data_IF_816931862652
#
_entry.id   IF_816931862652
#
_cell.length_a   1.000
_cell.length_b   1.000
_cell.length_c   1.000
_cell.angle_alpha   90.00
_cell.angle_beta   90.00
_cell.angle_gamma   90.00
#
_symmetry.space_group_name_H-M   'P 1'
#
loop_
_entity.id
_entity.type
_entity.pdbx_description
1 polymer ?
#
# COMPACT_ATOMS: atom_id res chain seq x y z
N UNK A 1 14.23 12.42 2.65
CA UNK A 1 13.45 13.56 1.86
C UNK A 1 12.32 13.87 3.06
N UNK A 2 12.08 15.12 3.64
CA UNK A 2 11.75 15.74 4.46
C UNK A 2 12.61 15.64 5.85
N UNK A 3 13.27 16.81 6.27
CA UNK A 3 14.19 16.85 7.03
C UNK A 3 13.47 17.48 8.39
N UNK A 4 11.82 17.54 8.60
CA UNK A 4 11.21 18.48 9.87
C UNK A 4 9.96 17.57 10.66
N UNK A 5 9.92 16.23 9.90
CA UNK A 5 8.91 15.57 10.36
C UNK A 5 7.68 15.87 10.62
N UNK A 6 7.41 16.59 9.77
CA UNK A 6 5.97 16.82 9.57
C UNK A 6 5.33 16.46 8.51
N UNK A 7 5.92 14.98 7.82
CA UNK A 7 5.23 14.30 6.96
C UNK A 7 4.63 13.40 7.55
N UNK A 8 2.89 13.33 7.73
CA UNK A 8 2.02 12.55 8.59
C UNK A 8 2.53 11.24 8.02
N UNK A 9 2.61 10.68 6.73
CA UNK A 9 2.92 9.52 6.82
C UNK A 9 4.28 8.48 7.07
N UNK A 10 5.43 9.20 7.27
CA UNK A 10 6.69 8.73 7.81
C UNK A 10 6.21 9.15 9.53
N UNK A 11 5.34 9.99 10.09
CA UNK A 11 4.96 9.65 11.08
C UNK A 11 4.27 8.11 11.74
N UNK A 12 3.49 7.82 11.02
CA UNK A 12 2.80 6.94 10.68
C UNK A 12 3.70 5.52 10.97
N UNK A 13 4.72 5.56 9.85
CA UNK A 13 5.51 4.59 9.35
C UNK A 13 6.38 4.14 10.75
N UNK A 14 6.78 5.20 11.42
CA UNK A 14 7.83 5.51 12.83
C UNK A 14 7.48 5.22 13.58
N UNK A 15 5.84 5.47 13.81
CA UNK A 15 5.09 4.54 15.01
C UNK A 15 5.05 3.31 14.76
N UNK A 16 4.78 2.78 13.43
CA UNK A 16 4.40 1.34 13.38
C UNK A 16 6.26 0.53 13.62
N UNK A 17 6.98 1.67 13.73
CA UNK A 17 8.82 0.78 13.55
C UNK A 17 8.70 0.61 15.22
N UNK A 18 8.49 1.68 15.68
CA UNK A 18 8.44 1.42 17.51
C UNK A 18 7.87 0.70 18.23
N UNK A 19 6.44 0.44 17.77
CA UNK A 19 5.79 -0.23 18.16
C UNK A 19 5.87 -1.51 18.09
N UNK A 20 6.26 -1.90 16.66
CA UNK A 20 6.72 -3.43 16.20
C UNK A 20 8.00 -3.90 17.12
N UNK A 21 8.84 -2.99 17.09
CA UNK A 21 10.34 -2.85 17.38
C UNK A 21 9.96 -3.46 19.36
N UNK A 22 9.18 -2.47 19.66
CA UNK A 22 8.73 -3.09 21.10
C UNK A 22 7.61 -4.56 21.99
N UNK A 23 7.09 -5.02 20.65
CA UNK A 23 6.22 -5.97 20.46
C UNK A 23 7.73 -6.99 20.36
N UNK A 24 7.98 -7.01 19.57
CA UNK A 24 9.52 -7.78 19.13
C UNK A 24 10.48 -8.26 20.35
N UNK A 25 10.48 -6.95 21.10
CA UNK A 25 11.51 -7.34 22.61
C UNK A 25 10.85 -8.22 23.65
N UNK A 26 9.30 -7.86 23.79
CA UNK A 26 8.85 -8.58 24.54
C UNK A 26 8.73 -10.26 24.26
N UNK A 27 9.12 -11.27 24.76
CA UNK A 27 8.49 -12.41 24.39
C UNK A 27 7.30 -12.73 24.48
N UNK A 28 6.34 -12.71 25.44
CA UNK A 28 5.20 -13.40 25.47
C UNK A 28 4.53 -12.52 24.53
N UNK A 29 4.57 -10.85 24.16
CA UNK A 29 3.89 -10.38 23.26
C UNK A 29 4.38 -11.23 22.20
N UNK A 30 5.65 -10.89 21.37
CA UNK A 30 6.04 -11.18 20.11
C UNK A 30 5.05 -12.62 19.89
N UNK A 31 5.25 -13.71 20.75
CA UNK A 31 4.82 -14.83 20.80
C UNK A 31 3.03 -15.00 20.07
N UNK A 32 2.32 -14.32 20.98
CA UNK A 32 1.17 -13.97 20.59
C UNK A 32 0.78 -12.91 19.50
N UNK A 33 1.73 -11.93 18.73
CA UNK A 33 1.76 -11.59 17.56
C UNK A 33 1.91 -12.63 16.29
N UNK A 34 3.20 -13.41 16.66
CA UNK A 34 3.08 -14.25 15.69
C UNK A 34 2.42 -15.58 15.48
N UNK A 35 1.33 -15.89 16.67
CA UNK A 35 0.51 -17.53 16.66
C UNK A 35 -0.81 -16.96 16.18
N UNK A 36 -1.32 -15.45 17.08
CA UNK A 36 -2.56 -15.05 17.22
C UNK A 36 -3.20 -14.71 16.04
N UNK A 37 -4.59 -14.65 15.58
CA UNK A 37 -5.52 -14.22 14.33
C UNK A 37 -5.34 -12.47 14.67
N UNK A 38 -5.77 -11.87 13.47
CA UNK A 38 -5.50 -10.14 13.99
C UNK A 38 -7.00 -9.80 14.90
N UNK A 39 -7.81 -9.93 14.45
CA UNK A 39 -9.04 -9.76 15.20
C UNK A 39 -9.18 -10.49 16.50
N UNK A 40 -8.60 -11.36 16.77
CA UNK A 40 -8.71 -11.56 18.35
C UNK A 40 -7.34 -11.11 19.23
N UNK A 41 -6.60 -10.66 18.58
CA UNK A 41 -5.41 -10.08 19.68
C UNK A 41 -5.83 -8.25 19.32
N UNK A 42 -6.50 -7.82 18.34
CA UNK A 42 -6.89 -6.73 18.32
C UNK A 42 -8.06 -6.35 19.42
N UNK A 43 -8.39 -7.37 19.97
CA UNK A 43 -9.64 -7.71 21.31
C UNK A 43 -8.67 -7.69 22.61
N UNK A 44 -7.40 -8.11 22.75
CA UNK A 44 -7.00 -8.85 24.08
C UNK A 44 -5.48 -8.28 24.28
N UNK A 45 -5.11 -7.36 23.50
CA UNK A 45 -4.06 -6.39 23.86
C UNK A 45 -3.96 -6.13 25.03
N UNK A 46 -2.35 -6.39 25.83
CA UNK A 46 -2.28 -5.86 26.77
C UNK A 46 -2.55 -4.33 27.52
N UNK A 47 -2.72 -3.85 28.36
CA UNK A 47 -3.36 -2.75 28.58
C UNK A 47 -2.92 -1.46 27.94
N UNK A 48 -1.51 -2.03 28.19
CA UNK A 48 -0.25 -0.41 27.50
C UNK A 48 -0.46 -0.40 26.15
N UNK A 49 -0.10 -1.40 25.35
CA UNK A 49 -0.49 -1.78 23.83
C UNK A 49 -1.95 -0.77 23.30
N UNK A 50 -2.97 -1.88 24.39
CA UNK A 50 -4.55 -0.50 24.01
C UNK A 50 -4.36 0.45 24.01
N UNK A 51 -3.92 0.95 24.91
CA UNK A 51 -4.11 2.16 25.40
C UNK A 51 -3.38 3.36 23.97
N UNK A 52 -1.89 2.40 23.81
CA UNK A 52 -1.23 3.36 22.68
C UNK A 52 -1.90 3.20 21.06
N UNK A 53 -2.42 2.17 20.81
CA UNK A 53 -3.41 1.44 19.45
C UNK A 53 -4.44 2.57 19.78
N UNK A 54 -4.92 2.81 20.93
CA UNK A 54 -5.95 3.63 20.79
C UNK A 54 -6.21 5.33 20.66
N UNK A 55 -5.00 5.63 20.83
CA UNK A 55 -4.21 6.74 20.85
C UNK A 55 -3.48 7.13 19.17
N UNK A 56 -3.14 5.95 18.91
CA UNK A 56 -2.89 5.87 17.50
C UNK A 56 -3.98 6.07 16.55
N UNK A 57 -5.14 4.95 16.89
CA UNK A 57 -6.22 5.23 16.01
C UNK A 57 -7.44 6.64 16.09
N UNK A 58 -7.09 6.74 17.11
CA UNK A 58 -7.79 8.58 17.38
C UNK A 58 -7.26 9.23 16.29
N UNK A 59 -5.73 9.25 16.06
CA UNK A 59 -5.28 10.19 15.11
C UNK A 59 -5.13 10.20 13.79
N UNK A 60 -4.78 8.69 13.75
CA UNK A 60 -4.24 8.34 12.25
C UNK A 60 -5.47 7.34 11.99
N UNK A 61 -6.66 6.90 12.86
CA UNK A 61 -7.31 5.77 12.16
C UNK A 61 -8.37 6.34 11.14
N UNK A 62 -8.17 7.40 9.87
CA UNK A 62 -9.02 7.70 8.92
C UNK A 62 -8.65 7.23 8.08
N UNK A 63 -7.38 6.51 7.72
CA UNK A 63 -6.40 5.77 7.21
C UNK A 63 -7.10 4.50 6.82
N UNK A 64 -6.93 3.99 5.68
CA UNK A 64 -7.05 2.51 5.22
C UNK A 64 -6.16 1.76 4.05
N UNK A 65 -6.26 0.78 3.49
CA UNK A 65 -6.00 0.33 2.22
C UNK A 65 -5.93 0.91 1.14
N UNK A 66 -7.40 1.05 0.98
CA UNK A 66 -8.01 2.32 -0.57
C UNK A 66 -8.68 3.20 0.08
N UNK A 67 -8.59 4.46 -0.41
CA UNK A 67 -9.45 5.35 -0.03
C UNK A 67 -11.34 5.49 -0.94
N UNK A 68 -11.52 4.69 -0.90
CA UNK A 68 -13.29 4.18 -1.60
C UNK A 68 -14.05 4.14 -0.49
N UNK A 69 -15.21 4.50 -0.38
CA UNK A 69 -16.02 4.65 0.64
C UNK A 69 -16.20 3.45 1.48
N UNK A 70 -16.51 2.29 0.35
CA UNK A 70 -16.50 1.14 1.12
C UNK A 70 -15.92 -0.03 1.50
N UNK A 71 -14.73 0.14 2.02
CA UNK A 71 -13.57 -0.47 2.63
C UNK A 71 -13.53 0.43 4.22
N UNK A 72 -13.40 -0.72 4.89
CA UNK A 72 -13.42 0.44 6.57
C UNK A 72 -11.83 0.95 6.59
N UNK A 73 -12.37 1.93 7.56
CA UNK A 73 -10.72 2.74 8.42
C UNK A 73 -10.60 1.88 9.20
N UNK A 74 -9.10 2.55 9.49
CA UNK A 74 -8.32 1.63 10.93
C UNK A 74 -9.27 1.96 12.19
N UNK A 75 -10.02 3.14 12.39
CA UNK A 75 -10.73 2.79 13.53
C UNK A 75 -12.17 2.29 13.42
N UNK A 76 -12.31 1.62 11.94
CA UNK A 76 -13.53 0.89 11.90
C UNK A 76 -12.78 -0.80 12.33
N UNK A 77 -11.42 -0.97 12.14
CA UNK A 77 -11.09 -2.16 11.56
C UNK A 77 -9.76 -2.17 12.12
N UNK A 78 -9.54 -2.41 13.11
CA UNK A 78 -8.40 -2.26 14.01
C UNK A 78 -7.12 -3.20 14.04
N UNK A 79 -7.86 -4.08 13.58
CA UNK A 79 -7.41 -5.37 13.04
C UNK A 79 -6.33 -5.19 12.15
N UNK A 80 -6.73 -4.52 10.93
CA UNK A 80 -5.93 -3.91 9.86
C UNK A 80 -4.40 -3.57 10.27
N UNK A 81 -4.83 -2.67 11.33
CA UNK A 81 -3.20 -2.25 12.16
C UNK A 81 -2.66 -3.22 12.55
N UNK A 82 -3.71 -3.91 13.35
CA UNK A 82 -2.59 -5.61 14.04
C UNK A 82 -2.12 -6.21 13.17
N UNK A 83 -2.40 -6.82 11.85
CA UNK A 83 -1.90 -6.91 10.81
C UNK A 83 -0.92 -6.98 10.49
N UNK A 84 -0.29 -5.14 10.18
CA UNK A 84 0.79 -4.86 9.62
C UNK A 84 1.78 -4.59 10.73
N UNK A 85 1.45 -4.52 12.53
CA UNK A 85 2.32 -5.16 13.76
C UNK A 85 2.70 -6.80 13.24
N UNK A 86 1.77 -7.30 13.22
CA UNK A 86 2.37 -8.63 13.34
C UNK A 86 3.43 -9.43 11.81
N UNK A 87 2.97 -8.37 10.93
CA UNK A 87 4.26 -8.87 9.69
C UNK A 87 5.35 -7.81 10.30
N UNK A 88 5.12 -7.00 10.90
CA UNK A 88 7.17 -6.54 11.77
C UNK A 88 7.22 -7.24 12.44
N UNK A 89 6.38 -7.72 13.48
CA UNK A 89 7.27 -8.67 14.20
C UNK A 89 7.66 -9.91 14.03
N UNK A 90 7.12 -10.72 12.85
CA UNK A 90 7.66 -11.33 11.81
C UNK A 90 8.97 -11.42 11.39
N UNK A 91 8.81 -10.13 10.71
CA UNK A 91 9.91 -10.21 9.55
C UNK A 91 11.63 -9.45 10.35
N UNK A 92 10.92 -8.26 11.25
CA UNK A 92 11.85 -7.73 12.33
C UNK A 92 12.06 -6.15 12.02
N UNK A 93 11.92 -5.10 12.53
CA UNK A 93 12.24 -3.71 11.85
C UNK A 93 13.31 -2.90 10.65
N UNK A 94 14.25 -4.16 10.76
CA UNK A 94 15.40 -4.03 9.96
C UNK A 94 15.68 -5.35 9.55
N UNK A 95 15.49 -5.50 8.44
CA UNK A 95 16.40 -6.43 7.75
C UNK A 95 17.34 -6.02 7.19
N UNK A 96 18.78 -5.35 7.29
CA UNK A 96 19.71 -5.22 6.29
C UNK A 96 19.43 -5.73 4.65
N UNK A 97 20.07 -4.84 3.83
CA UNK A 97 19.21 -5.43 2.48
C UNK A 97 20.59 -6.65 2.05
N UNK A 98 20.48 -7.61 1.56
CA UNK A 98 21.43 -8.36 1.15
C UNK A 98 22.57 -7.62 0.36
N UNK A 99 23.91 -8.41 1.13
CA UNK A 99 25.25 -7.56 1.23
C UNK A 99 25.94 -7.63 0.11
N UNK A 100 24.81 -8.26 -1.41
CA UNK A 100 25.26 -8.33 -2.42
C UNK A 100 24.39 -6.96 -3.22
N UNK A 101 23.39 -6.43 -2.75
CA UNK A 101 22.21 -5.45 -3.08
C UNK A 101 23.09 -4.12 -2.66
N UNK A 102 24.26 -3.87 -2.23
CA UNK A 102 25.03 -2.74 -2.39
C UNK A 102 24.92 -2.20 -3.76
N UNK A 103 23.82 -1.34 -3.56
CA UNK A 103 23.85 -0.19 -5.06
C UNK A 103 24.59 1.04 -4.52
N UNK A 104 25.52 0.63 -5.72
CA UNK A 104 26.55 2.49 -4.83
C UNK A 104 26.22 3.04 -4.32
N UNK A 105 26.42 3.51 -3.15
CA UNK A 105 25.99 4.87 -2.56
C UNK A 105 25.29 5.61 -3.72
N UNK A 106 24.11 5.68 -3.63
CA UNK A 106 23.60 6.44 -5.01
C UNK A 106 24.25 8.04 -4.76
N UNK A 107 25.05 8.17 -5.98
CA UNK A 107 26.56 9.38 -5.61
C UNK A 107 25.16 10.23 -5.33
N UNK A 108 25.58 11.37 -4.73
CA UNK A 108 25.20 12.47 -4.47
C UNK A 108 24.85 12.69 -6.17
N UNK A 109 23.61 13.24 -7.01
CA UNK A 109 24.07 13.63 -8.21
C UNK A 109 25.26 14.46 -8.61
N UNK A 110 26.13 14.46 -9.35
CA UNK A 110 27.22 15.07 -9.39
C UNK A 110 26.43 16.37 -10.19
N UNK A 111 25.89 17.39 -10.01
CA UNK A 111 25.33 18.17 -10.36
C UNK A 111 26.08 18.59 -10.67
N UNK A 112 26.44 18.92 -12.30
CA UNK A 112 27.53 19.30 -12.91
C UNK A 112 26.58 21.07 -13.41
N UNK A 113 26.65 21.85 -12.28
CA UNK A 113 25.84 22.83 -12.41
C UNK A 113 26.68 24.40 -11.99
N UNK A 114 26.43 25.39 -13.14
CA UNK A 114 26.54 27.11 -12.98
C UNK A 114 25.54 27.15 -12.27
N UNK A 115 24.79 26.92 -11.40
CA UNK A 115 23.82 27.05 -10.55
C UNK A 115 24.55 26.75 -9.27
N UNK A 116 24.56 28.27 -8.47
CA UNK A 116 24.75 28.48 -6.90
C UNK A 116 24.30 27.29 -6.04
N UNK A 117 24.89 26.49 -5.37
CA UNK A 117 24.08 25.68 -4.48
C UNK A 117 23.83 26.36 -3.68
N UNK A 118 23.81 27.60 -3.22
CA UNK A 118 22.00 28.41 -2.10
C UNK A 118 21.26 28.27 -3.19
N UNK A 119 21.25 28.72 -3.69
CA UNK A 119 19.65 28.26 -5.08
C UNK A 119 19.09 27.24 -4.63
N UNK A 120 20.59 25.83 -5.04
CA UNK A 120 19.76 24.78 -5.08
C UNK A 120 19.34 24.07 -3.44
N UNK A 121 20.32 24.42 -2.58
CA UNK A 121 19.50 24.21 -1.40
C UNK A 121 18.12 24.78 -1.12
N UNK A 122 17.93 26.33 -0.94
CA UNK A 122 16.42 26.78 -1.45
C UNK A 122 15.35 25.75 -1.98
N UNK A 123 15.73 25.60 -3.10
CA UNK A 123 14.92 24.99 -3.94
C UNK A 123 14.66 23.49 -3.39
N UNK A 124 15.75 22.84 -3.08
CA UNK A 124 15.16 21.77 -2.08
C UNK A 124 15.02 21.46 -1.28
N UNK A 125 14.66 22.43 0.06
CA UNK A 125 14.01 22.89 0.72
C UNK A 125 12.50 23.30 0.23
N UNK A 126 12.30 23.96 -0.66
CA UNK A 126 10.92 24.16 -1.08
C UNK A 126 9.95 22.94 -1.52
N UNK A 127 10.72 22.01 -2.31
CA UNK A 127 10.58 21.14 -2.46
C UNK A 127 10.00 20.28 -1.65
N UNK A 128 10.68 20.53 -0.64
CA UNK A 128 10.49 19.51 0.79
C UNK A 128 9.45 19.69 1.47
N UNK A 129 9.26 21.21 1.25
CA UNK A 129 7.56 21.54 2.18
C UNK A 129 6.16 21.02 1.18
N UNK A 130 6.78 21.67 -0.03
CA UNK A 130 5.67 21.13 -0.81
C UNK A 130 4.78 19.54 -0.87
N UNK A 131 6.42 18.68 -0.44
CA UNK A 131 6.02 17.37 -0.61
C UNK A 131 5.17 16.82 0.86
N UNK A 132 5.98 17.56 1.89
CA UNK A 132 5.20 17.72 3.14
C UNK A 132 3.70 18.02 3.43
N UNK A 133 2.96 18.98 2.27
CA UNK A 133 2.09 19.54 2.04
C UNK A 133 1.02 18.67 1.03
N UNK A 134 1.49 17.76 -0.04
CA UNK A 134 0.57 17.08 -0.56
C UNK A 134 0.26 15.85 0.32
N UNK A 135 0.81 15.54 1.56
CA UNK A 135 0.89 14.22 2.46
C UNK A 135 0.02 14.97 3.34
N UNK A 136 0.33 15.82 3.45
CA UNK A 136 -1.18 16.74 4.69
C UNK A 136 -2.47 16.45 4.03
N UNK A 137 -2.30 17.17 2.55
CA UNK A 137 -3.84 17.59 1.90
C UNK A 137 -4.25 15.67 1.60
N UNK A 138 -3.17 14.94 1.58
CA UNK A 138 -4.18 12.94 1.18
C UNK A 138 -4.64 12.38 2.29
N UNK A 139 -4.02 13.26 3.77
CA UNK A 139 -4.07 12.62 4.83
C UNK A 139 -5.92 13.73 5.33
N UNK A 140 -6.16 14.65 5.19
CA UNK A 140 -7.27 15.95 5.21
C UNK A 140 -8.57 15.52 4.55
N UNK A 141 -8.16 14.70 3.02
CA UNK A 141 -9.23 13.65 2.34
C UNK A 141 -9.25 12.44 3.37
N UNK A 142 -8.78 11.86 4.12
CA UNK A 142 -8.81 10.36 4.41
C UNK A 142 -9.88 11.01 5.50
N UNK A 143 -9.11 11.68 6.45
CA UNK A 143 -10.22 12.47 7.21
C UNK A 143 -11.77 12.85 7.04
N UNK A 144 -11.95 13.56 5.40
CA UNK A 144 -13.36 13.86 5.24
C UNK A 144 -13.94 12.66 4.46
N UNK A 145 -13.56 11.52 3.89
CA UNK A 145 -13.93 10.36 3.31
C UNK A 145 -14.18 9.51 4.84
N UNK A 146 -14.00 9.74 5.75
CA UNK A 146 -14.39 8.62 7.11
C UNK A 146 -15.63 9.49 7.88
N UNK A 147 -15.38 10.72 7.60
CA UNK A 147 -16.45 11.50 7.92
C UNK A 147 -17.76 11.30 7.20
N UNK A 148 -17.73 11.70 5.60
CA UNK A 148 -18.94 11.30 4.74
C UNK A 148 -19.22 10.01 4.99
N UNK A 149 -18.10 8.58 5.23
CA UNK A 149 -18.85 7.10 5.43
C UNK A 149 -20.02 7.20 6.95
N UNK A 150 -18.91 7.90 7.84
CA UNK A 150 -19.86 7.96 9.27
C UNK A 150 -21.62 8.40 8.86
N UNK A 151 -21.45 9.50 8.10
CA UNK A 151 -22.70 9.99 7.87
C UNK A 151 -23.64 9.11 7.18
N UNK A 152 -23.01 8.42 5.90
CA UNK A 152 -24.36 7.56 4.93
C UNK A 152 -24.05 6.29 5.30
N UNK A 153 -23.40 5.83 6.44
CA UNK A 153 -23.49 4.70 7.07
C UNK A 153 -24.80 4.97 8.28
N UNK A 154 -25.17 6.07 9.11
CA UNK A 154 -25.91 6.55 9.55
C UNK A 154 -27.26 6.81 9.27
N UNK A 155 -27.44 7.58 7.67
CA UNK A 155 -28.48 6.97 6.83
C UNK A 155 -28.61 5.60 6.49
N UNK A 156 -27.64 4.54 6.28
CA UNK A 156 -27.88 2.85 6.27
C UNK A 156 -28.76 2.82 7.32
N UNK A 157 -28.61 2.69 8.54
CA UNK A 157 -29.36 2.71 9.66
C UNK A 157 -30.79 3.08 9.44
N UNK A 158 -30.76 4.41 9.51
CA UNK A 158 -31.93 5.04 9.59
C UNK A 158 -33.09 4.27 8.88
N UNK A 159 -32.57 4.14 7.42
CA UNK A 159 -33.48 3.31 5.95
C UNK A 159 -32.93 1.57 5.73
N UNK A 160 -32.75 1.46 7.11
CA UNK A 160 -32.34 -0.32 7.03
C UNK A 160 -31.98 -0.91 6.28
N UNK A 161 -30.69 -0.02 5.70
CA UNK A 161 -29.71 -0.56 3.96
C UNK A 161 -28.31 -0.98 4.71
N UNK A 162 -28.21 -0.92 5.64
CA UNK A 162 -26.61 -1.20 6.11
C UNK A 162 -25.72 -0.28 5.65
N UNK A 163 -24.38 -1.39 5.21
CA UNK A 163 -23.56 -0.73 4.17
C UNK A 163 -23.76 -0.22 2.86
N UNK A 164 -25.59 -0.89 2.40
CA UNK A 164 -25.82 -1.04 0.93
C UNK A 164 -25.93 -0.03 0.36
N UNK A 165 -25.77 1.51 1.43
CA UNK A 165 -26.47 2.96 1.26
C UNK A 165 -24.93 3.48 0.42
N UNK A 166 -23.68 2.97 0.91
CA UNK A 166 -22.56 3.29 0.32
C UNK A 166 -22.42 2.99 -1.65
N UNK A 167 -23.56 2.23 -1.77
CA UNK A 167 -23.37 1.70 -3.46
C UNK A 167 -24.21 2.83 -4.23
N UNK A 168 -25.33 3.71 -3.13
CA UNK A 168 -25.92 4.46 -3.86
C UNK A 168 -25.28 5.92 -4.40
N UNK A 169 -26.14 6.30 -4.97
CA UNK A 169 -25.98 8.07 -5.82
C UNK A 169 -26.47 8.45 -4.82
N UNK A 170 -25.86 9.69 -4.89
CA UNK A 170 -27.11 11.40 -4.10
C UNK A 170 -28.66 11.19 -4.06
N UNK A 171 -28.83 11.43 -5.42
CA UNK A 171 -29.80 11.42 -5.92
C UNK A 171 -31.01 10.20 -5.58
N UNK A 172 -30.47 9.21 -5.77
CA UNK A 172 -30.89 8.02 -5.37
C UNK A 172 -31.50 8.35 -4.21
N UNK A 173 -30.63 8.37 -3.04
CA UNK A 173 -30.81 8.70 -1.51
C UNK A 173 -31.80 9.98 -1.36
N UNK A 174 -31.77 10.95 -2.16
CA UNK A 174 -32.75 11.77 -2.61
C UNK A 174 -33.94 11.45 -2.51
N UNK A 175 -34.49 10.49 -3.16
CA UNK A 175 -35.53 9.84 -4.33
C UNK A 175 -35.89 8.72 -3.01
N UNK A 176 -35.14 8.17 -2.28
CA UNK A 176 -35.79 7.01 -0.82
C UNK A 176 -36.48 7.89 -0.27
N UNK A 177 -35.52 9.24 0.45
CA UNK A 177 -36.13 10.42 1.21
C UNK A 177 -37.34 10.97 0.97
N UNK A 178 -37.51 11.14 -0.25
CA UNK A 178 -38.78 11.34 -0.62
C UNK A 178 -40.08 10.74 -1.14
N UNK A 179 -39.68 9.08 -0.31
CA UNK A 179 -40.55 8.00 -0.75
C UNK A 179 -40.93 8.40 -2.04
N UNK A 180 -40.04 8.57 -3.50
CA UNK A 180 -39.70 8.11 -5.23
C UNK A 180 -39.10 6.52 -5.10
N UNK A 181 -38.65 6.43 -4.47
CA UNK A 181 -37.68 4.96 -4.80
C UNK A 181 -37.97 4.14 -3.55
N UNK A 182 -38.63 2.95 -4.13
CA UNK A 182 -39.17 2.01 -3.07
C UNK A 182 -37.82 1.18 -2.19
N UNK A 183 -38.44 0.76 -1.19
CA UNK A 183 -37.12 0.17 -0.40
C UNK A 183 -36.37 -1.24 -1.14
N UNK A 184 -37.28 -1.98 -1.99
CA UNK A 184 -36.88 -2.97 -2.52
C UNK A 184 -36.37 -3.12 -3.86
N UNK A 185 -36.38 -1.98 -4.79
CA UNK A 185 -36.03 -1.31 -5.73
C UNK A 185 -34.24 -0.54 -5.49
N UNK A 186 -34.10 -0.02 -4.15
CA UNK A 186 -33.10 0.47 -3.31
C UNK A 186 -32.24 -0.53 -3.28
N UNK A 187 -32.21 -1.90 -2.86
CA UNK A 187 -31.84 -2.96 -2.05
C UNK A 187 -30.93 -3.66 -3.66
N UNK A 188 -31.79 -3.69 -4.52
CA UNK A 188 -31.72 -4.42 -5.62
C UNK A 188 -30.41 -3.69 -6.55
N UNK A 189 -30.50 -2.29 -7.08
CA UNK A 189 -29.74 -1.00 -7.11
C UNK A 189 -28.31 -1.23 -6.91
N UNK A 190 -28.58 -0.89 -5.15
CA UNK A 190 -27.65 -1.48 -4.66
C UNK A 190 -26.50 -2.87 -4.61
N UNK A 191 -27.10 -3.67 -4.30
CA UNK A 191 -26.21 -4.99 -4.80
C UNK A 191 -25.78 -5.13 -6.01
N UNK A 192 -26.85 -4.64 -7.10
CA UNK A 192 -26.27 -5.44 -8.06
C UNK A 192 -24.57 -4.41 -8.36
N UNK A 193 -24.62 -2.93 -8.28
CA UNK A 193 -23.28 -2.45 -7.96
C UNK A 193 -22.63 -2.86 -7.47
N UNK A 194 -22.68 -3.75 -5.68
CA UNK A 194 -21.89 -3.88 -4.81
C UNK A 194 -21.00 -5.46 -5.64
N UNK A 195 -21.82 -5.58 -6.34
CA UNK A 195 -21.34 -6.76 -6.82
C UNK A 195 -20.31 -6.49 -7.98
N UNK A 196 -20.89 -5.59 -8.98
CA UNK A 196 -20.05 -4.69 -9.95
C UNK A 196 -18.62 -4.34 -9.22
N UNK A 197 -18.72 -3.33 -8.06
CA UNK A 197 -17.44 -2.94 -7.20
C UNK A 197 -16.60 -4.16 -7.05
N UNK A 198 -16.87 -5.30 -6.34
CA UNK A 198 -16.19 -5.89 -6.06
C UNK A 198 -15.63 -6.83 -7.20
N UNK A 199 -16.30 -6.97 -8.79
CA UNK A 199 -15.64 -7.72 -9.96
C UNK A 199 -14.12 -7.46 -9.87
N UNK A 200 -13.28 -8.13 -10.38
CA UNK A 200 -12.08 -7.71 -10.50
C UNK A 200 -12.16 -7.45 -11.61
N UNK A 201 -11.91 -6.23 -12.40
CA UNK A 201 -11.91 -5.34 -13.13
C UNK A 201 -9.98 -5.46 -13.18
N UNK A 202 -9.87 -5.34 -14.95
CA UNK A 202 -8.38 -5.52 -15.04
C UNK A 202 -7.64 -3.68 -15.31
N UNK A 203 -7.04 -3.36 -14.32
CA UNK A 203 -6.98 -1.99 -14.78
C UNK A 203 -6.10 -1.62 -15.85
N UNK A 204 -6.71 -0.91 -16.92
CA UNK A 204 -5.75 -0.22 -18.43
C UNK A 204 -5.45 1.56 -17.96
N UNK A 205 -3.88 1.63 -18.22
CA UNK A 205 -3.91 3.15 -18.23
C UNK A 205 -4.67 3.89 -18.87
N UNK A 206 -4.63 3.02 -20.24
CA UNK A 206 -4.97 4.12 -21.42
C UNK A 206 -6.35 3.25 -22.29
N UNK A 207 -7.47 3.96 -22.34
CA UNK A 207 -8.65 3.57 -23.21
C UNK A 207 -8.62 4.30 -24.53
N UNK A 208 -8.95 3.57 -25.53
CA UNK A 208 -8.41 3.93 -26.62
C UNK A 208 -9.94 3.68 -27.32
N UNK A 209 -10.92 4.26 -28.07
CA UNK A 209 -11.87 4.05 -28.39
C UNK A 209 -13.05 3.21 -27.73
N UNK A 210 -12.87 3.28 -26.43
CA UNK A 210 -13.46 2.08 -25.71
C UNK A 210 -12.71 0.75 -25.36
N UNK A 211 -11.55 0.69 -26.09
CA UNK A 211 -10.77 -0.31 -25.34
C UNK A 211 -9.76 -0.20 -24.79
N UNK A 212 -9.14 -0.90 -23.80
CA UNK A 212 -8.15 -1.02 -22.86
C UNK A 212 -6.90 -1.52 -24.19
N UNK A 213 -6.02 -0.58 -23.80
CA UNK A 213 -4.67 -0.34 -24.82
C UNK A 213 -3.61 -0.84 -23.65
N UNK A 214 -2.55 -1.59 -23.85
CA UNK A 214 -1.51 -2.36 -23.23
C UNK A 214 -0.49 -1.76 -23.62
N UNK A 215 0.34 -0.81 -23.42
CA UNK A 215 1.44 -0.37 -23.94
C UNK A 215 2.49 -1.33 -23.79
N UNK A 216 2.77 -2.37 -23.19
CA UNK A 216 3.82 -3.58 -23.12
C UNK A 216 3.60 -4.53 -23.27
N UNK A 217 4.13 -4.65 -24.38
CA UNK A 217 3.85 -6.10 -25.13
C UNK A 217 5.02 -6.99 -24.60
N UNK A 218 4.04 -8.31 -24.43
CA UNK A 218 5.00 -9.29 -23.51
C UNK A 218 5.84 -10.58 -25.11
N UNK A 219 6.88 -10.20 -25.08
CA UNK A 219 7.97 -11.35 -25.88
C UNK A 219 8.33 -12.07 -25.23
N UNK A 220 7.25 -13.40 -24.71
CA UNK A 220 7.68 -15.03 -24.81
C UNK A 220 7.52 -14.68 -22.98
N UNK A 221 9.21 -14.48 -22.65
CA UNK A 221 9.67 -14.62 -21.01
C UNK A 221 10.19 -12.53 -20.54
N UNK A 222 9.99 -12.13 -21.43
CA UNK A 222 9.99 -10.79 -20.54
C UNK A 222 8.56 -9.84 -20.93
N UNK A 223 8.46 -9.79 -19.40
CA UNK A 223 7.50 -8.58 -19.24
C UNK A 223 8.28 -7.51 -18.90
N UNK A 224 7.43 -6.12 -19.13
CA UNK A 224 7.60 -4.82 -19.94
C UNK A 224 6.42 -4.06 -18.22
N UNK A 225 7.40 -3.14 -17.59
CA UNK A 225 6.88 -2.44 -16.95
C UNK A 225 7.20 -0.99 -16.60
N UNK A 226 7.15 -0.18 -15.48
CA UNK A 226 7.76 0.83 -15.28
C UNK A 226 9.07 0.52 -14.68
N UNK A 227 10.40 0.94 -14.65
CA UNK A 227 11.59 0.78 -13.89
C UNK A 227 11.20 2.44 -12.77
N UNK A 228 11.20 1.83 -11.35
CA UNK A 228 11.17 2.81 -10.54
C UNK A 228 12.58 2.72 -9.67
N UNK A 229 13.07 1.89 -9.30
CA UNK A 229 14.58 1.82 -8.52
C UNK A 229 15.54 1.20 -9.37
N UNK A 230 16.76 1.93 -9.34
CA UNK A 230 17.50 0.92 -10.61
C UNK A 230 18.43 -0.13 -9.72
N UNK A 231 18.73 -1.22 -11.38
CA UNK A 231 19.92 -2.18 -10.38
C UNK A 231 18.61 -3.80 -11.04
N UNK A 232 19.35 -4.41 -10.55
CA UNK A 232 19.32 -5.96 -11.34
C UNK A 232 19.24 -6.88 -10.13
N UNK A 233 18.34 -7.48 -9.90
CA UNK A 233 18.20 -8.62 -8.85
C UNK A 233 17.69 -10.52 -9.46
N UNK A 234 17.94 -10.84 -8.95
CA UNK A 234 17.55 -12.55 -9.37
C UNK A 234 17.18 -12.93 -8.45
N UNK A 235 15.91 -13.83 -8.05
CA UNK A 235 15.18 -14.55 -7.42
C UNK A 235 14.38 -15.25 -7.48
N UNK A 236 13.69 -15.95 -6.75
CA UNK A 236 12.28 -16.82 -6.76
C UNK A 236 10.92 -15.84 -6.79
N UNK A 237 10.66 -15.97 -7.64
CA UNK A 237 9.60 -15.12 -7.24
C UNK A 237 7.89 -15.45 -6.67
N UNK A 238 7.26 -14.65 -5.82
CA UNK A 238 6.62 -15.18 -4.69
C UNK A 238 5.60 -14.05 -4.32
N UNK A 239 4.69 -14.73 -5.17
CA UNK A 239 3.41 -13.92 -5.13
C UNK A 239 2.27 -13.68 -3.76
N UNK A 240 2.26 -12.24 -3.19
CA UNK A 240 1.90 -11.84 -2.04
C UNK A 240 0.90 -10.75 -2.54
N UNK A 241 -0.58 -11.62 -1.65
CA UNK A 241 -1.62 -10.64 -1.46
C UNK A 241 -1.21 -10.08 -0.19
N UNK A 242 -1.22 -10.60 1.01
CA UNK A 242 -1.20 -10.39 1.83
C UNK A 242 0.13 -10.34 2.84
N UNK A 243 0.98 -9.10 2.90
CA UNK A 243 2.58 -9.38 3.84
C UNK A 243 2.40 -9.67 5.14
N UNK A 244 1.51 -10.08 5.99
CA UNK A 244 1.51 -10.49 7.06
C UNK A 244 1.66 -12.61 6.97
N UNK A 245 0.80 -12.81 6.04
CA UNK A 245 1.13 -14.08 5.95
C UNK A 245 2.50 -15.15 5.05
N UNK A 246 3.26 -14.41 4.29
CA UNK A 246 3.54 -14.47 3.11
C UNK A 246 4.99 -15.13 3.91
N UNK A 247 5.53 -16.41 3.25
CA UNK A 247 6.82 -17.07 3.76
C UNK A 247 8.02 -16.28 2.57
N UNK A 248 8.25 -15.51 2.55
CA UNK A 248 9.12 -14.37 2.29
C UNK A 248 10.71 -15.13 2.68
N UNK A 249 11.67 -15.56 1.74
CA UNK A 249 13.02 -15.62 2.27
C UNK A 249 13.70 -14.53 1.57
N UNK A 250 15.12 -14.39 1.87
CA UNK A 250 16.18 -13.47 1.96
C UNK A 250 16.84 -13.45 0.29
N UNK A 251 16.38 -12.58 -0.44
CA UNK A 251 16.97 -12.18 -1.81
C UNK A 251 15.75 -12.57 -2.74
N UNK A 252 14.15 -13.26 -2.11
CA UNK A 252 13.34 -13.45 -2.81
C UNK A 252 12.75 -11.79 -3.78
N UNK A 253 12.02 -12.18 -4.77
CA UNK A 253 11.44 -11.10 -5.52
C UNK A 253 9.91 -10.92 -5.20
N UNK A 254 9.40 -9.95 -4.61
CA UNK A 254 7.88 -9.86 -4.60
C UNK A 254 6.87 -9.60 -5.86
N UNK A 255 5.66 -10.39 -6.15
CA UNK A 255 5.16 -10.19 -6.94
C UNK A 255 3.77 -9.47 -6.49
N UNK A 256 3.12 -8.61 -6.24
CA UNK A 256 1.93 -8.01 -5.25
C UNK A 256 1.02 -7.19 -7.16
N UNK A 257 0.10 -7.31 -6.67
CA UNK A 257 -0.87 -6.62 -7.33
C UNK A 257 -0.94 -4.81 -6.78
N UNK A 258 -0.60 -4.66 -5.45
CA UNK A 258 -0.79 -3.58 -4.88
C UNK A 258 0.03 -3.37 -3.94
N UNK A 259 0.76 -2.25 -2.69
CA UNK A 259 1.44 -2.57 -1.92
C UNK A 259 0.84 -1.38 -1.07
N UNK A 260 1.26 -1.41 0.28
CA UNK A 260 0.02 -0.42 1.17
C UNK A 260 1.42 -0.57 2.44
N UNK A 261 1.62 0.45 3.25
CA UNK A 261 2.63 0.77 4.60
C UNK A 261 3.27 -0.40 5.02
N UNK A 262 2.42 -1.59 5.88
CA UNK A 262 2.79 -2.89 5.96
C UNK A 262 3.85 -3.87 4.93
N UNK A 263 3.76 -3.70 3.78
CA UNK A 263 4.98 -4.40 2.92
C UNK A 263 6.07 -3.48 3.32
N UNK A 264 6.36 -2.23 4.10
CA UNK A 264 8.14 -1.82 4.21
C UNK A 264 8.52 -2.79 4.70
N UNK A 265 8.10 -3.28 6.27
CA UNK A 265 9.32 -4.02 6.65
C UNK A 265 9.51 -5.33 6.07
N UNK A 266 8.88 -6.36 5.24
CA UNK A 266 8.70 -7.39 3.94
C UNK A 266 10.28 -6.71 3.12
N UNK A 267 9.71 -5.60 2.54
CA UNK A 267 10.91 -5.33 1.79
C UNK A 267 12.46 -5.18 1.94
N UNK A 268 12.42 -4.92 3.86
CA UNK A 268 14.20 -4.94 3.87
C UNK A 268 14.92 -6.67 3.36
N UNK A 269 13.59 -7.46 3.33
CA UNK A 269 14.50 -8.69 3.20
C UNK A 269 14.36 -9.23 2.00
N UNK A 270 13.68 -8.50 0.63
CA UNK A 270 13.51 -9.06 -0.40
C UNK A 270 14.92 -8.62 -1.64
N UNK A 271 15.00 -9.61 -2.60
CA UNK A 271 15.96 -9.31 -3.83
C UNK A 271 15.19 -8.01 -5.01
N UNK A 272 14.32 -8.04 -4.72
CA UNK A 272 13.41 -7.20 -5.95
C UNK A 272 11.98 -6.69 -5.54
N UNK A 273 11.02 -6.33 -5.91
CA UNK A 273 9.97 -5.85 -5.95
C UNK A 273 9.19 -6.21 -7.44
N UNK A 274 8.07 -6.53 -7.80
CA UNK A 274 7.42 -6.38 -8.88
C UNK A 274 5.78 -5.75 -8.54
N UNK A 275 5.59 -4.82 -9.29
CA UNK A 275 4.10 -4.61 -8.66
C UNK A 275 3.01 -4.28 -9.97
N UNK A 276 1.85 -4.45 -10.13
CA UNK A 276 0.63 -4.88 -10.94
C UNK A 276 0.41 -3.62 -10.95
N UNK A 277 0.06 -3.14 -10.13
CA UNK A 277 -0.15 -1.34 -9.71
C UNK A 277 0.36 -0.31 -9.43
N UNK A 278 1.13 0.66 -10.01
CA UNK A 278 2.08 1.38 -9.42
C UNK A 278 2.29 2.76 -10.38
N UNK A 279 3.39 3.38 -10.19
CA UNK A 279 3.97 4.31 -10.25
C UNK A 279 5.10 4.73 -9.80
N UNK A 280 6.22 5.69 -10.68
CA UNK A 280 7.59 6.05 -10.48
C UNK A 280 7.07 6.73 -8.87
N UNK A 281 5.82 7.40 -8.23
CA UNK A 281 6.08 8.37 -7.02
C UNK A 281 5.59 8.01 -6.33
N UNK A 282 4.85 6.14 -6.61
CA UNK A 282 4.00 5.79 -5.39
C UNK A 282 5.03 5.47 -4.09
N UNK A 283 4.47 5.45 -2.83
CA UNK A 283 5.33 4.91 -1.49
C UNK A 283 6.32 4.21 -1.89
N UNK A 284 5.80 2.66 -2.51
CA UNK A 284 7.07 1.43 -2.70
C UNK A 284 7.71 1.99 -3.53
N UNK A 285 7.55 2.27 -4.44
CA UNK A 285 8.93 2.81 -5.45
C UNK A 285 9.95 3.69 -4.42
N UNK A 286 9.45 4.87 -3.74
CA UNK A 286 10.03 5.48 -3.15
C UNK A 286 11.06 5.12 -2.21
N UNK A 287 10.37 3.76 -0.86
CA UNK A 287 10.97 3.03 -0.06
C UNK A 287 11.91 2.26 -0.50
N UNK A 288 11.73 1.65 -2.24
CA UNK A 288 12.47 0.17 -2.48
C UNK A 288 13.75 1.47 -3.11
N UNK A 289 13.46 2.82 -3.71
CA UNK A 289 14.67 3.51 -3.31
C UNK A 289 15.59 3.58 -2.79
N UNK A 290 15.38 3.80 -1.40
CA UNK A 290 15.75 4.10 -0.65
C UNK A 290 16.47 3.55 0.12
N UNK A 291 15.89 2.14 0.30
CA UNK A 291 16.78 0.47 0.23
C UNK A 291 17.15 -0.12 -0.69
N UNK A 292 17.08 0.52 -2.01
CA UNK A 292 18.39 0.29 -3.03
C UNK A 292 18.10 -1.09 -3.61
N UNK A 293 16.72 -1.55 -3.59
CA UNK A 293 16.10 -2.68 -3.97
C UNK A 293 15.49 -2.37 -5.51
N UNK A 294 15.82 -3.23 -6.35
CA UNK A 294 15.46 -2.94 -7.52
C UNK A 294 14.03 -3.12 -7.61
N UNK A 295 13.47 -2.08 -8.42
CA UNK A 295 11.74 -2.30 -8.25
C UNK A 295 11.34 -2.25 -9.55
N UNK A 296 10.27 -2.55 -10.19
CA UNK A 296 9.40 -2.40 -11.53
C UNK A 296 8.06 -2.55 -11.23
N UNK A 297 7.07 -1.76 -11.72
CA UNK A 297 6.04 -1.00 -11.53
C UNK A 297 5.16 -1.15 -12.77
N UNK A 298 3.70 -1.52 -12.87
CA UNK A 298 2.66 -1.58 -14.17
C UNK A 298 2.71 -2.23 -15.01
N UNK A 299 3.65 -3.92 -14.17
CA UNK A 299 3.46 -4.85 -14.99
C UNK A 299 1.99 -5.70 -15.02
N UNK A 300 1.41 -5.23 -15.86
CA UNK A 300 0.01 -5.91 -15.70
C UNK A 300 -0.39 -7.11 -16.47
N UNK A 301 -1.05 -7.65 -14.74
CA UNK A 301 -1.30 -9.21 -14.42
C UNK A 301 -0.01 -9.93 -14.32
N UNK A 302 0.92 -9.17 -13.43
CA UNK A 302 2.65 -10.26 -13.03
C UNK A 302 2.06 -11.32 -11.92
N UNK A 303 0.72 -11.01 -11.50
CA UNK A 303 0.12 -12.32 -10.31
C UNK A 303 -0.49 -13.72 -11.23
N UNK A 304 -0.45 -12.99 -11.82
CA UNK A 304 -1.44 -14.47 -12.92
C UNK A 304 -0.26 -14.65 -14.17
N UNK A 305 1.23 -14.05 -14.54
CA UNK A 305 1.88 -14.27 -15.95
C UNK A 305 2.73 -15.04 -15.29
N UNK A 306 3.70 -14.29 -14.13
CA UNK A 306 4.56 -14.88 -13.04
C UNK A 306 4.14 -15.79 -12.51
N UNK A 307 4.99 -17.40 -12.92
CA UNK A 307 4.37 -18.79 -12.02
C UNK A 307 5.17 -18.19 -10.42
N UNK A 308 4.14 -18.61 -9.69
CA UNK A 308 4.63 -18.76 -8.12
C UNK A 308 5.87 -19.89 -8.37
N UNK A 309 7.00 -19.25 -7.45
CA UNK A 309 8.46 -19.99 -7.10
C UNK A 309 9.36 -20.45 -8.28
N UNK A 310 8.68 -19.74 -9.67
CA UNK A 310 9.96 -19.52 -10.48
C UNK A 310 11.00 -18.34 -10.55
N UNK A 311 12.00 -18.77 -11.40
CA UNK A 311 13.13 -18.06 -10.83
C UNK A 311 13.38 -16.71 -12.02
N UNK A 312 13.28 -15.47 -11.46
CA UNK A 312 12.72 -14.10 -12.12
C UNK A 312 14.11 -13.12 -12.07
N UNK A 313 14.39 -12.50 -13.13
CA UNK A 313 14.89 -11.53 -13.20
C UNK A 313 14.97 -10.28 -13.44
N UNK A 314 14.60 -9.31 -12.71
CA UNK A 314 14.32 -7.93 -12.73
C UNK A 314 15.50 -6.87 -13.03
N UNK A 315 15.21 -5.91 -13.86
CA UNK A 315 16.17 -5.06 -14.57
C UNK A 315 15.02 -3.43 -13.90
N UNK A 316 15.42 -2.98 -12.44
CA UNK A 316 14.74 -1.65 -12.15
C UNK A 316 14.62 -0.63 -12.76
N UNK A 317 16.04 -0.24 -13.51
CA UNK A 317 16.25 1.04 -14.56
C UNK A 317 15.98 0.90 -15.46
N UNK A 318 15.74 -0.26 -16.65
CA UNK A 318 14.86 -0.55 -17.68
C UNK A 318 13.64 -1.10 -17.76
N UNK A 319 13.04 -1.04 -16.36
CA UNK A 319 11.73 -1.66 -16.66
C UNK A 319 11.37 -3.25 -17.16
N UNK A 320 12.36 -4.01 -16.56
CA UNK A 320 12.22 -5.24 -17.24
C UNK A 320 12.46 -6.11 -16.01
N UNK A 321 11.41 -7.63 -16.54
CA UNK A 321 11.45 -9.01 -16.11
C UNK A 321 11.16 -9.74 -17.10
N UNK A 322 11.90 -10.81 -16.63
CA UNK A 322 12.59 -11.76 -17.47
C UNK A 322 11.97 -12.95 -16.51
N UNK A 323 11.66 -14.10 -16.87
CA UNK A 323 11.26 -15.32 -16.38
C UNK A 323 11.71 -16.41 -16.95
N UNK A 324 13.12 -16.94 -15.99
CA UNK A 324 13.85 -17.62 -16.72
C UNK A 324 12.98 -19.38 -16.59
N UNK A 325 13.84 -20.14 -17.80
CA UNK A 325 12.97 -21.19 -18.35
C UNK A 325 13.79 -21.91 -17.07
N UNK A 326 13.01 -23.16 -16.15
CA UNK A 326 12.68 -23.85 -15.60
C UNK A 326 14.15 -25.31 -15.87
#
# INVERSE_FOLDING_TARGET
LSRRGNNVTLRIEQWFRAMGARIAADREAAERFRTEAPERLARSLPPELQKELDTFLSRYGCRSRHRTLAVKRWIEAPEEVVAILQSLVRHGPTGAPPTECRSRKAGQPRFNHSVPRMALKRFARLAGLFLDLREELRFLLDEALLRIRRDLLGLGRHFRLGDSILFLTFDEIERLKAGRLSHDETRRIAGERRELFYKPVEPCTFWVEGRPEYDLTIDGKVLLGIGTSPGRATGRAVIVADPSVAAIRQGDVIVARHTDPGWTPILSLVGGLVMEEGGLLNHCSIVARELGIPAVVGIHQATRLIPEGSRVTIDGGSGRLIIEAS
#
